data_IF_104349970545
#
_entry.id   IF_104349970545
#
_cell.length_a   1.000
_cell.length_b   1.000
_cell.length_c   1.000
_cell.angle_alpha   90.00
_cell.angle_beta   90.00
_cell.angle_gamma   90.00
#
_symmetry.space_group_name_H-M   'P 1'
#
loop_
_entity.id
_entity.type
_entity.pdbx_description
1 polymer ?
#
# COMPACT_ATOMS: atom_id res chain seq x y z
N UNK A 1 -9.60 -69.49 -28.39
CA UNK A 1 -9.88 -68.88 -28.22
C UNK A 1 -10.29 -68.05 -26.88
N UNK A 2 -10.07 -66.82 -27.65
CA UNK A 2 -10.90 -65.36 -26.58
C UNK A 2 -9.70 -65.10 -25.48
N UNK A 3 -9.62 -63.64 -24.97
CA UNK A 3 -8.73 -63.20 -25.75
C UNK A 3 -8.21 -62.09 -24.33
N UNK A 4 -6.71 -61.02 -24.87
CA UNK A 4 -6.13 -60.28 -24.26
C UNK A 4 -7.31 -59.27 -23.82
N UNK A 5 -7.46 -58.41 -22.49
CA UNK A 5 -7.61 -56.96 -22.61
C UNK A 5 -6.53 -56.04 -21.94
N UNK A 6 -6.09 -55.63 -22.66
CA UNK A 6 -5.38 -54.21 -22.52
C UNK A 6 -6.21 -52.83 -21.34
N UNK A 7 -5.95 -53.11 -20.64
CA UNK A 7 -6.71 -51.26 -19.71
C UNK A 7 -5.56 -50.29 -19.73
N UNK A 8 -6.52 -49.50 -20.70
CA UNK A 8 -5.35 -48.60 -20.94
C UNK A 8 -6.28 -47.12 -19.64
N UNK A 9 -5.62 -46.50 -19.08
CA UNK A 9 -5.30 -45.19 -19.57
C UNK A 9 -5.58 -44.55 -19.41
N UNK A 10 -6.01 -43.75 -18.64
CA UNK A 10 -6.62 -42.33 -17.94
C UNK A 10 -6.79 -41.67 -16.50
N UNK A 11 -5.79 -41.50 -15.78
CA UNK A 11 -5.45 -40.57 -14.75
C UNK A 11 -4.63 -39.35 -14.75
N UNK A 12 -3.80 -38.69 -15.86
CA UNK A 12 -2.78 -37.60 -15.81
C UNK A 12 -3.27 -36.20 -16.42
N UNK A 13 -4.41 -35.87 -16.87
CA UNK A 13 -4.92 -34.47 -17.06
C UNK A 13 -5.47 -33.60 -16.41
N UNK A 14 -5.60 -33.50 -15.02
CA UNK A 14 -6.76 -32.94 -14.56
C UNK A 14 -5.71 -31.84 -13.47
N UNK A 15 -4.59 -32.29 -13.33
CA UNK A 15 -3.75 -31.69 -12.08
C UNK A 15 -3.14 -30.10 -12.44
N UNK A 16 -3.04 -30.30 -13.64
CA UNK A 16 -1.82 -29.09 -14.31
C UNK A 16 -3.02 -27.84 -14.53
N UNK A 17 -3.54 -27.85 -14.72
CA UNK A 17 -4.09 -26.20 -14.80
C UNK A 17 -4.85 -26.34 -13.93
N UNK A 18 -4.94 -26.48 -12.74
CA UNK A 18 -5.17 -25.53 -11.22
C UNK A 18 -4.02 -25.15 -10.74
N UNK A 19 -2.83 -25.19 -11.02
CA UNK A 19 -1.35 -25.05 -11.08
C UNK A 19 -1.33 -23.51 -11.73
N UNK A 20 -1.83 -23.41 -12.57
CA UNK A 20 -1.25 -22.05 -13.64
C UNK A 20 -2.08 -20.64 -13.20
N UNK A 21 -3.41 -21.30 -12.40
CA UNK A 21 -4.85 -20.24 -11.94
C UNK A 21 -4.29 -19.69 -11.07
N UNK A 22 -3.69 -20.49 -10.28
CA UNK A 22 -3.58 -19.90 -8.47
C UNK A 22 -2.04 -18.92 -8.46
N UNK A 23 -0.79 -18.98 -10.08
CA UNK A 23 0.08 -17.88 -9.82
C UNK A 23 -0.38 -16.08 -10.48
N UNK A 24 -1.32 -16.39 -11.03
CA UNK A 24 -1.82 -15.24 -11.60
C UNK A 24 -2.87 -14.05 -10.71
N UNK A 25 -3.33 -14.49 -9.57
CA UNK A 25 -2.94 -13.52 -8.82
C UNK A 25 -1.78 -12.34 -8.11
N UNK A 26 -1.29 -12.10 -8.90
CA UNK A 26 -0.02 -11.70 -9.41
C UNK A 26 -0.52 -10.10 -8.82
N UNK A 27 -0.04 -9.66 -7.18
CA UNK A 27 0.01 -8.14 -7.46
C UNK A 27 -0.11 -7.03 -8.10
N UNK A 28 -1.12 -6.35 -9.11
CA UNK A 28 -1.32 -5.80 -9.72
C UNK A 28 -0.54 -4.09 -9.34
N UNK A 29 1.03 -4.19 -9.65
CA UNK A 29 1.29 -2.87 -9.53
C UNK A 29 0.44 -1.92 -9.41
N UNK A 30 0.84 -0.75 -8.79
CA UNK A 30 0.34 0.74 -8.61
C UNK A 30 0.13 0.79 -10.23
N UNK A 31 -1.43 1.32 -11.26
CA UNK A 31 -1.72 1.53 -12.47
C UNK A 31 -0.56 2.80 -12.83
N UNK A 32 -0.66 3.07 -13.75
CA UNK A 32 0.47 4.05 -14.29
C UNK A 32 -0.20 5.38 -14.04
N UNK A 33 -1.05 5.87 -14.52
CA UNK A 33 -1.75 7.10 -14.20
C UNK A 33 -1.64 7.26 -12.99
N UNK A 34 -1.69 6.35 -11.35
CA UNK A 34 -1.78 6.70 -10.25
C UNK A 34 -0.26 7.01 -10.37
N UNK A 35 0.75 5.78 -10.47
CA UNK A 35 2.01 6.18 -10.52
C UNK A 35 2.85 7.49 -10.53
N UNK A 36 1.95 7.79 -11.40
CA UNK A 36 2.73 9.20 -12.25
C UNK A 36 2.22 10.48 -11.18
N UNK A 37 0.78 10.07 -10.89
CA UNK A 37 0.48 11.39 -10.28
C UNK A 37 1.01 11.07 -8.60
N UNK A 38 1.44 10.20 -8.17
CA UNK A 38 1.82 9.65 -6.90
C UNK A 38 3.52 9.99 -6.40
N UNK A 39 4.16 9.96 -7.68
CA UNK A 39 5.60 10.16 -7.92
C UNK A 39 5.81 11.62 -7.79
N UNK A 40 6.55 12.17 -6.75
CA UNK A 40 7.32 13.38 -5.99
C UNK A 40 7.80 13.60 -4.57
N UNK A 41 7.51 14.93 -4.25
CA UNK A 41 7.63 15.45 -3.36
C UNK A 41 6.30 16.23 -2.59
N UNK A 42 5.93 15.87 -1.49
CA UNK A 42 4.70 15.96 -0.45
C UNK A 42 4.74 15.89 0.68
N UNK A 43 3.78 17.01 1.18
CA UNK A 43 3.42 17.26 2.74
C UNK A 43 2.02 16.86 3.15
N UNK A 44 2.15 16.20 3.49
CA UNK A 44 0.77 15.71 4.11
C UNK A 44 0.03 16.35 5.06
N UNK A 45 0.77 16.17 6.19
CA UNK A 45 0.44 17.46 7.57
C UNK A 45 2.07 18.15 7.55
N UNK A 46 1.48 19.42 8.11
CA UNK A 46 3.08 19.86 8.78
C UNK A 46 3.87 19.31 9.77
N UNK A 47 4.95 18.83 9.03
CA UNK A 47 6.19 18.67 9.75
C UNK A 47 6.35 17.33 9.80
N UNK A 48 5.68 16.64 8.25
CA UNK A 48 5.77 14.93 7.14
C UNK A 48 6.38 15.52 5.85
N UNK A 49 7.26 14.98 5.72
CA UNK A 49 7.76 15.43 3.82
C UNK A 49 8.01 14.10 3.61
N UNK A 50 7.62 13.08 2.54
CA UNK A 50 7.14 12.04 1.89
C UNK A 50 7.99 12.08 0.22
N UNK A 51 8.88 12.42 0.54
CA UNK A 51 9.32 11.52 -1.19
C UNK A 51 9.30 10.21 -2.00
N UNK A 52 7.83 10.18 -2.57
CA UNK A 52 7.82 9.08 -3.55
C UNK A 52 8.60 8.52 -4.68
N UNK A 53 9.19 7.48 -5.07
CA UNK A 53 9.91 7.23 -6.05
C UNK A 53 9.38 6.01 -6.16
N UNK A 54 9.67 5.67 -7.95
CA UNK A 54 9.54 4.09 -8.63
C UNK A 54 10.44 3.88 -7.59
N UNK A 55 9.93 1.98 -8.16
CA UNK A 55 10.87 1.17 -7.47
C UNK A 55 10.40 -0.41 -8.68
N UNK A 56 11.02 -0.48 -9.58
CA UNK A 56 10.62 -1.16 -10.57
C UNK A 56 9.80 -0.67 -11.49
N UNK A 57 9.31 -1.80 -12.32
CA UNK A 57 8.30 -1.25 -13.37
C UNK A 57 6.67 -0.70 -12.77
N UNK A 58 6.73 -1.18 -11.53
CA UNK A 58 5.26 -1.18 -10.88
C UNK A 58 5.33 -0.98 -9.87
N UNK A 59 6.11 -0.68 -9.00
CA UNK A 59 6.17 -0.68 -7.59
C UNK A 59 6.57 0.89 -7.00
N UNK A 60 5.95 1.28 -6.08
CA UNK A 60 6.32 2.88 -5.15
C UNK A 60 6.83 2.37 -4.07
N UNK A 61 7.79 2.97 -3.74
CA UNK A 61 8.83 3.57 -2.56
C UNK A 61 8.52 4.88 -1.88
N UNK A 62 8.35 5.06 -0.40
CA UNK A 62 8.39 6.33 -0.02
C UNK A 62 9.60 6.49 0.79
N UNK A 63 10.17 7.25 1.06
CA UNK A 63 10.90 8.02 2.02
C UNK A 63 10.23 9.23 2.85
N UNK A 64 9.73 8.81 4.17
CA UNK A 64 9.23 9.87 5.08
C UNK A 64 10.36 10.83 6.21
N UNK A 65 10.31 11.74 6.40
CA UNK A 65 11.13 12.46 6.98
C UNK A 65 10.12 13.67 7.64
N UNK A 66 11.12 14.02 8.80
CA UNK A 66 10.03 14.80 9.64
C UNK A 66 10.83 15.83 10.00
N UNK A 67 10.83 16.94 9.37
CA UNK A 67 11.70 18.33 9.27
C UNK A 67 11.32 18.84 10.30
N UNK A 68 10.25 19.08 11.15
CA UNK A 68 9.15 19.77 12.53
C UNK A 68 8.64 18.50 13.07
N UNK A 69 10.20 18.40 14.03
CA UNK A 69 9.33 17.10 14.78
C UNK A 69 8.67 17.66 16.11
N UNK A 70 8.60 18.71 16.41
CA UNK A 70 7.72 19.34 17.28
C UNK A 70 6.03 20.00 17.00
N UNK A 71 6.44 20.28 15.91
CA UNK A 71 4.85 20.47 14.92
C UNK A 71 4.30 19.01 15.30
N UNK A 72 4.83 17.76 14.77
CA UNK A 72 4.78 16.69 14.69
C UNK A 72 4.05 16.01 16.41
N UNK A 73 4.69 16.43 16.89
CA UNK A 73 4.51 15.69 18.15
C UNK A 73 3.41 16.27 19.20
N UNK A 74 3.22 17.62 19.07
CA UNK A 74 2.11 18.56 19.48
C UNK A 74 0.58 17.46 18.57
N UNK A 75 0.78 17.70 17.31
CA UNK A 75 -0.80 16.86 16.70
C UNK A 75 -0.79 15.73 17.13
N UNK A 76 0.15 14.81 16.88
CA UNK A 76 -0.22 13.12 17.01
C UNK A 76 -0.17 12.71 18.81
N UNK A 77 0.28 13.87 19.62
CA UNK A 77 0.64 13.83 21.15
C UNK A 77 1.76 12.70 21.06
N UNK A 78 2.75 12.76 20.69
CA UNK A 78 3.69 11.79 20.40
C UNK A 78 4.54 11.69 21.88
N UNK A 79 4.84 10.49 22.49
CA UNK A 79 5.50 10.42 23.65
C UNK A 79 6.74 10.52 23.30
N UNK A 80 7.33 9.87 22.15
CA UNK A 80 8.88 10.01 21.47
C UNK A 80 9.24 10.71 20.22
N UNK A 81 10.14 11.30 19.81
CA UNK A 81 10.76 11.57 18.53
C UNK A 81 10.27 10.46 17.73
N UNK A 82 9.80 11.12 15.87
CA UNK A 82 9.47 10.52 14.97
C UNK A 82 10.69 10.34 14.16
N UNK A 83 10.61 9.13 13.72
CA UNK A 83 12.58 8.59 12.69
C UNK A 83 11.74 8.36 11.69
N UNK A 84 12.84 9.43 10.73
CA UNK A 84 12.69 9.05 9.30
C UNK A 84 12.13 7.38 9.01
N UNK A 85 11.65 6.93 7.89
CA UNK A 85 11.99 5.69 7.93
C UNK A 85 11.28 5.42 6.07
N UNK A 86 11.00 4.47 5.31
CA UNK A 86 11.43 4.08 4.66
C UNK A 86 9.98 3.29 4.45
N UNK A 87 8.53 3.22 3.07
CA UNK A 87 7.62 2.31 3.32
C UNK A 87 7.44 1.95 1.97
N UNK A 88 6.94 1.11 1.45
CA UNK A 88 6.63 0.54 0.21
C UNK A 88 5.31 0.64 0.36
N UNK A 89 4.81 1.02 -1.00
CA UNK A 89 3.24 0.91 -1.24
C UNK A 89 2.63 -0.24 -1.59
N UNK A 90 2.01 -0.47 -1.16
CA UNK A 90 0.63 -1.59 -1.74
C UNK A 90 -0.42 -1.06 -2.27
N UNK A 91 -0.90 -1.61 -3.45
CA UNK A 91 -2.01 -1.43 -4.41
C UNK A 91 -3.10 -1.91 -3.81
N UNK A 92 -3.83 -1.38 -3.65
CA UNK A 92 -5.23 -2.35 -2.66
C UNK A 92 -6.49 -2.25 -4.09
N UNK A 93 -6.88 -2.92 -5.21
CA UNK A 93 -7.73 -2.55 -6.43
C UNK A 93 -8.85 -2.53 -6.06
N UNK A 94 -9.50 -3.55 -4.99
CA UNK A 94 -11.05 -3.46 -4.45
C UNK A 94 -11.14 -1.91 -4.13
N UNK A 95 -10.59 -0.91 -3.77
CA UNK A 95 -10.39 0.34 -3.07
C UNK A 95 -9.95 1.58 -3.54
N UNK A 96 -9.44 1.32 -5.22
CA UNK A 96 -8.62 1.90 -5.91
C UNK A 96 -7.59 2.69 -5.59
N UNK A 97 -6.39 2.36 -4.17
CA UNK A 97 -6.37 3.30 -3.32
C UNK A 97 -4.59 2.91 -3.63
N UNK A 98 -3.30 3.47 -3.03
CA UNK A 98 -1.96 3.27 -2.64
C UNK A 98 -2.22 3.11 -1.15
N UNK A 99 -1.72 1.97 -0.35
CA UNK A 99 -1.36 2.64 1.25
C UNK A 99 -0.10 1.99 1.75
N UNK A 100 0.54 3.12 2.31
CA UNK A 100 2.13 2.78 2.87
C UNK A 100 1.79 3.05 4.43
N UNK A 101 2.64 2.39 5.06
CA UNK A 101 3.07 2.82 6.45
C UNK A 101 3.64 4.25 6.75
N UNK A 102 2.63 5.05 7.17
CA UNK A 102 2.68 6.66 7.52
C UNK A 102 2.66 7.15 8.81
N UNK A 103 3.14 7.98 8.77
CA UNK A 103 2.66 9.18 10.16
C UNK A 103 4.39 8.49 11.28
N UNK A 104 4.19 8.87 12.63
CA UNK A 104 5.14 8.86 13.30
C UNK A 104 5.21 7.80 14.01
N UNK A 105 5.99 6.84 14.03
CA UNK A 105 6.09 5.53 13.91
C UNK A 105 6.17 4.83 15.74
N UNK A 106 5.70 5.92 16.70
CA UNK A 106 5.34 5.67 18.30
C UNK A 106 4.15 5.57 17.73
N UNK A 107 3.27 5.44 17.15
CA UNK A 107 1.96 4.71 17.42
C UNK A 107 1.70 3.64 17.08
N UNK A 108 1.46 2.29 17.56
CA UNK A 108 1.27 0.98 17.00
C UNK A 108 0.09 1.04 15.76
N UNK A 109 0.27 0.97 14.47
CA UNK A 109 -0.51 0.29 13.34
C UNK A 109 -0.94 1.60 12.59
N UNK A 110 -0.25 2.68 12.36
CA UNK A 110 -0.97 3.29 11.35
C UNK A 110 -0.62 3.26 10.18
N UNK A 111 -1.76 3.87 9.06
CA UNK A 111 -1.23 3.60 7.44
C UNK A 111 -2.07 4.52 6.71
N UNK A 112 -1.65 5.15 5.60
CA UNK A 112 -1.86 5.96 5.23
C UNK A 112 -2.54 5.76 3.85
N UNK A 113 -4.17 5.35 3.44
CA UNK A 113 -4.43 5.56 2.25
C UNK A 113 -4.68 6.67 1.47
N UNK A 114 -3.92 6.58 0.14
CA UNK A 114 -3.59 7.47 -1.11
C UNK A 114 -4.72 6.99 -2.36
N UNK A 115 -5.20 8.34 -2.95
CA UNK A 115 -6.40 8.26 -4.09
C UNK A 115 -5.77 9.52 -4.57
N UNK A 116 -6.04 9.18 -6.24
CA UNK A 116 -6.47 10.38 -6.54
C UNK A 116 -7.45 10.40 -7.03
N UNK A 117 -8.02 11.81 -7.20
CA UNK A 117 -9.32 12.25 -7.39
C UNK A 117 -10.01 12.59 -9.00
N UNK A 118 -11.03 13.13 -9.25
CA UNK A 118 -11.31 12.53 -10.68
C UNK A 118 -10.78 13.94 -11.20
N UNK A 119 -10.26 14.78 -10.47
CA UNK A 119 -9.28 16.17 -11.09
C UNK A 119 -7.83 15.68 -10.68
N UNK A 120 -7.38 14.93 -10.72
CA UNK A 120 -6.19 14.51 -10.93
C UNK A 120 -5.52 14.71 -9.22
N UNK A 121 -6.07 15.54 -8.78
CA UNK A 121 -5.47 15.57 -7.31
C UNK A 121 -5.38 14.77 -6.15
N UNK A 122 -4.20 14.85 -5.35
CA UNK A 122 -4.32 13.90 -4.48
C UNK A 122 -5.05 14.04 -3.22
N UNK A 123 -5.32 12.76 -2.74
CA UNK A 123 -5.68 12.49 -1.28
C UNK A 123 -5.39 11.88 -0.56
N UNK A 124 -5.03 12.03 0.83
CA UNK A 124 -4.77 11.14 2.02
C UNK A 124 -5.21 10.92 3.02
N UNK A 125 -5.85 9.74 3.28
CA UNK A 125 -6.62 9.30 4.87
C UNK A 125 -5.84 8.46 5.48
N UNK A 126 -5.78 9.13 6.74
CA UNK A 126 -4.36 8.25 7.78
C UNK A 126 -5.74 7.45 8.25
N UNK A 127 -5.05 6.28 8.76
CA UNK A 127 -6.07 5.41 9.39
C UNK A 127 -4.92 4.53 10.94
N UNK A 128 -5.45 4.65 11.62
CA UNK A 128 -5.18 4.06 12.60
C UNK A 128 -5.72 2.51 12.70
N UNK A 129 -4.92 2.03 13.08
CA UNK A 129 -5.07 0.42 13.63
C UNK A 129 -5.57 -0.18 15.09
N UNK A 130 -6.83 -0.39 15.40
CA UNK A 130 -7.30 -1.08 16.65
C UNK A 130 -6.28 -2.00 17.23
N UNK A 131 -6.15 -2.12 18.39
CA UNK A 131 -5.75 -3.72 18.63
C UNK A 131 -7.03 -4.74 18.96
N UNK A 132 -6.37 -5.95 18.26
CA UNK A 132 -7.45 -7.35 18.27
C UNK A 132 -7.77 -7.78 16.59
N UNK A 133 -8.84 -8.49 16.10
CA UNK A 133 -9.32 -9.08 14.90
C UNK A 133 -9.73 -8.03 13.73
N UNK A 134 -9.56 -6.56 13.96
CA UNK A 134 -9.86 -5.70 13.36
C UNK A 134 -8.55 -4.84 12.72
N UNK A 135 -7.58 -5.13 13.08
CA UNK A 135 -6.47 -5.01 12.26
C UNK A 135 -6.09 -4.35 10.94
N UNK A 136 -7.19 -4.91 9.84
CA UNK A 136 -7.05 -4.95 8.66
C UNK A 136 -8.14 -3.40 7.85
N UNK A 137 -8.74 -3.01 8.85
CA UNK A 137 -9.36 -2.24 8.13
C UNK A 137 -9.32 -0.76 8.71
N UNK A 138 -8.75 -0.34 10.14
CA UNK A 138 -8.45 0.71 10.79
C UNK A 138 -9.15 1.87 11.16
N UNK A 139 -8.97 2.62 11.59
CA UNK A 139 -10.01 3.92 11.97
C UNK A 139 -10.05 4.57 11.53
N UNK A 140 -10.45 5.77 10.49
CA UNK A 140 -10.22 7.00 9.93
C UNK A 140 -9.84 8.11 10.84
N UNK A 141 -8.87 8.27 10.85
CA UNK A 141 -8.63 9.28 11.99
C UNK A 141 -8.46 10.67 11.34
N UNK A 142 -8.13 10.98 10.36
CA UNK A 142 -7.80 12.37 9.23
C UNK A 142 -8.05 12.27 7.69
N UNK A 143 -8.38 13.07 6.76
CA UNK A 143 -8.27 13.20 5.43
C UNK A 143 -7.63 14.74 5.23
N UNK A 144 -6.65 14.73 4.36
CA UNK A 144 -5.59 16.29 3.52
C UNK A 144 -5.59 16.03 2.15
N UNK A 145 -5.56 16.91 1.36
CA UNK A 145 -5.05 17.22 0.42
C UNK A 145 -3.52 17.68 0.60
N UNK A 146 -2.45 16.84 0.51
CA UNK A 146 -1.16 16.85 0.31
C UNK A 146 -0.93 18.11 -0.28
N UNK A 147 0.22 19.05 -0.15
CA UNK A 147 0.95 20.04 -0.78
C UNK A 147 2.11 19.63 -1.46
N UNK A 148 2.77 19.81 -2.43
CA UNK A 148 4.04 19.27 -2.84
C UNK A 148 5.33 20.46 -2.09
N UNK A 149 5.89 19.53 -2.06
CA UNK A 149 7.56 20.29 -1.48
C UNK A 149 7.67 21.60 -2.60
N UNK A 150 7.46 22.95 -2.34
CA UNK A 150 8.29 23.84 -2.68
C UNK A 150 9.44 23.61 -2.48
#
# INVERSE_FOLDING_TARGET
MRPLVLALGFSLGCSLLFAALVAAQGRRGVPRAVREALVGCWVPWEGERWEITRQGETGLRARITYPDREALRARFRLRGTPRPHRASLTWVEEREQAQLACGPTTQHGQFCALRVDEEGELEVALYARGWGRNRRRGRLVDTVRPRRCE
#
